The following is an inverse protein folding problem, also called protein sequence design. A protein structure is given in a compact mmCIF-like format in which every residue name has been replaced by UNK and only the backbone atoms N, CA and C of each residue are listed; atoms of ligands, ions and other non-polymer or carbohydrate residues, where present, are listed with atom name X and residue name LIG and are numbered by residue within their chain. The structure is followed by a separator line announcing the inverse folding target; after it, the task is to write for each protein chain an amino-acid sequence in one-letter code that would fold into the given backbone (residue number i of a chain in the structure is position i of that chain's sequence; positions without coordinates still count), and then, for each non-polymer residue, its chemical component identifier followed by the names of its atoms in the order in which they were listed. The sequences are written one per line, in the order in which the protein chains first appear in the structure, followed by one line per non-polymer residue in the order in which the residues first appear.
data_IF_718707602580
#
_entry.id   IF_718707602580
#
_cell.length_a   1.000
_cell.length_b   1.000
_cell.length_c   1.000
_cell.angle_alpha   90.00
_cell.angle_beta   90.00
_cell.angle_gamma   90.00
#
_symmetry.space_group_name_H-M   'P 1'
#
loop_
_entity.id
_entity.type
_entity.pdbx_description
1 polymer ?
#
# COMPACT_ATOMS: atom_id res chain seq x y z
N UNK A 1 -15.90 10.77 -15.40
CA UNK A 1 -17.10 11.52 -15.27
C UNK A 1 -17.64 12.93 -14.29
N UNK A 2 -17.96 13.93 -15.13
CA UNK A 2 -17.97 15.43 -14.74
C UNK A 2 -19.04 14.90 -13.31
N UNK A 3 -18.87 15.55 -11.96
CA UNK A 3 -19.28 16.33 -11.29
C UNK A 3 -19.44 17.49 -11.76
N UNK A 4 -20.67 17.57 -11.92
CA UNK A 4 -22.01 18.93 -12.09
C UNK A 4 -21.69 20.31 -10.89
N UNK A 5 -21.43 21.19 -11.03
CA UNK A 5 -22.54 22.25 -10.57
C UNK A 5 -23.71 22.59 -10.50
N UNK A 6 -24.69 23.03 -9.55
CA UNK A 6 -25.56 22.94 -9.87
C UNK A 6 -25.94 24.54 -10.48
N UNK A 7 -26.73 24.48 -12.01
CA UNK A 7 -27.90 26.08 -12.17
C UNK A 7 -29.23 26.03 -11.92
N UNK A 8 -29.48 26.89 -11.73
CA UNK A 8 -31.05 26.55 -11.20
C UNK A 8 -31.92 27.30 -11.77
N UNK A 9 -32.34 26.79 -12.91
CA UNK A 9 -33.87 26.72 -13.49
C UNK A 9 -34.32 26.21 -14.55
N UNK A 10 -35.34 25.01 -14.53
CA UNK A 10 -36.60 24.17 -14.95
C UNK A 10 -36.55 22.81 -15.83
N UNK A 11 -37.47 22.24 -15.90
CA UNK A 11 -37.76 20.73 -16.35
C UNK A 11 -37.65 20.28 -17.52
N UNK A 12 -37.19 19.26 -17.87
CA UNK A 12 -37.69 18.57 -19.02
C UNK A 12 -37.04 17.20 -18.95
N UNK A 13 -37.81 15.93 -18.73
CA UNK A 13 -37.36 14.48 -18.19
C UNK A 13 -36.81 13.83 -19.80
N UNK A 14 -35.62 13.60 -19.31
CA UNK A 14 -34.61 12.07 -19.57
C UNK A 14 -34.00 11.54 -19.61
N UNK A 15 -33.49 10.74 -17.52
CA UNK A 15 -32.43 9.68 -17.63
C UNK A 15 -32.89 9.29 -16.33
N UNK A 16 -33.98 8.80 -16.31
CA UNK A 16 -33.97 7.39 -15.39
C UNK A 16 -33.62 6.92 -14.67
N UNK A 17 -32.36 6.95 -14.40
CA UNK A 17 -31.15 5.79 -13.50
C UNK A 17 -30.19 6.55 -12.50
N UNK A 18 -30.58 7.61 -12.38
CA UNK A 18 -29.78 8.41 -10.80
C UNK A 18 -30.43 7.98 -9.89
N UNK A 19 -29.86 7.42 -9.09
CA UNK A 19 -30.71 7.62 -7.47
C UNK A 19 -30.69 9.12 -6.54
N UNK A 20 -31.31 9.66 -6.38
CA UNK A 20 -31.25 10.98 -5.57
C UNK A 20 -29.78 10.86 -4.64
N UNK A 21 -28.49 11.38 -4.90
CA UNK A 21 -28.05 11.54 -3.35
C UNK A 21 -28.47 12.71 -2.30
N UNK A 22 -28.59 11.77 -0.93
CA UNK A 22 -29.11 13.02 -0.06
C UNK A 22 -27.48 13.70 0.52
N UNK A 23 -27.90 15.20 0.10
CA UNK A 23 -27.03 16.25 0.91
C UNK A 23 -27.65 16.66 2.10
N UNK A 24 -27.10 16.71 3.34
CA UNK A 24 -27.27 17.71 4.54
C UNK A 24 -26.31 18.28 5.16
N UNK A 25 -25.75 19.24 4.80
CA UNK A 25 -24.61 19.98 5.71
C UNK A 25 -25.60 20.93 6.37
N UNK A 26 -25.06 20.64 7.64
CA UNK A 26 -23.91 22.33 7.94
C UNK A 26 -22.57 21.77 8.86
N UNK A 27 -21.52 21.50 8.38
CA UNK A 27 -20.52 21.45 8.79
C UNK A 27 -20.12 20.36 10.01
N UNK A 28 -18.98 19.39 9.27
CA UNK A 28 -17.79 19.88 8.72
C UNK A 28 -17.07 19.27 7.67
N UNK A 29 -16.16 19.34 6.91
CA UNK A 29 -15.24 19.33 5.86
C UNK A 29 -14.86 17.78 5.42
N UNK A 30 -15.23 17.00 5.51
CA UNK A 30 -15.65 15.26 5.07
C UNK A 30 -15.97 15.25 3.61
N UNK A 31 -14.65 14.74 2.85
CA UNK A 31 -15.04 14.11 1.63
C UNK A 31 -15.31 12.82 1.81
N UNK A 32 -17.23 12.41 1.49
CA UNK A 32 -17.68 11.05 1.68
C UNK A 32 -17.03 9.63 0.12
N UNK A 33 -16.65 9.01 0.86
CA UNK A 33 -15.98 8.25 -0.57
C UNK A 33 -17.07 6.94 -0.10
N UNK A 34 -17.62 6.54 -1.38
CA UNK A 34 -18.57 5.09 -1.41
C UNK A 34 -17.35 3.69 -1.39
N UNK A 35 -17.47 3.33 -0.13
CA UNK A 35 -16.87 1.99 -0.16
C UNK A 35 -17.74 0.68 -0.90
N UNK A 36 -17.02 -0.22 -1.03
CA UNK A 36 -18.03 -1.68 -1.28
C UNK A 36 -18.96 -1.92 -0.15
N UNK A 37 -19.12 -1.19 0.84
CA UNK A 37 -20.24 -0.92 1.98
C UNK A 37 -21.19 0.08 1.60
N UNK A 38 -22.03 0.06 1.20
CA UNK A 38 -23.11 1.24 1.28
C UNK A 38 -23.50 1.72 2.26
N UNK A 39 -23.53 3.35 1.97
CA UNK A 39 -23.26 4.15 3.46
C UNK A 39 -22.21 4.11 4.81
N UNK A 40 -21.21 3.95 3.98
CA UNK A 40 -20.23 4.30 4.77
C UNK A 40 -19.64 5.47 5.28
N UNK A 41 -19.62 5.97 6.06
CA UNK A 41 -19.26 7.37 6.95
C UNK A 41 -18.21 7.42 7.23
N UNK A 42 -17.69 8.12 7.22
CA UNK A 42 -16.28 8.48 7.31
C UNK A 42 -15.82 10.07 7.56
N UNK A 43 -15.21 10.31 8.46
CA UNK A 43 -14.21 11.87 8.73
C UNK A 43 -12.75 11.56 8.92
N UNK A 44 -12.20 12.86 8.70
CA UNK A 44 -10.55 12.74 9.00
C UNK A 44 -10.36 13.55 10.45
N UNK A 45 -9.85 14.26 11.07
CA UNK A 45 -9.07 15.15 11.66
C UNK A 45 -7.89 15.31 12.28
N UNK A 46 -7.11 16.63 12.03
CA UNK A 46 -5.69 16.44 11.82
C UNK A 46 -5.78 17.06 13.59
N UNK A 47 -4.74 16.38 13.90
CA UNK A 47 -4.43 16.38 15.68
C UNK A 47 -3.00 17.24 15.94
N UNK A 48 -2.71 17.91 17.22
CA UNK A 48 -1.65 17.82 17.83
C UNK A 48 -1.80 17.15 19.11
N UNK A 49 -0.97 16.82 19.75
CA UNK A 49 -0.51 15.84 20.93
C UNK A 49 0.25 16.58 22.31
N UNK A 50 0.06 16.46 23.08
CA UNK A 50 0.68 16.51 24.36
C UNK A 50 0.56 15.71 25.17
N UNK A 51 1.41 15.19 25.92
CA UNK A 51 1.36 13.86 27.57
C UNK A 51 2.82 13.42 27.73
N UNK A 52 2.31 12.49 28.36
CA UNK A 52 3.49 11.40 28.68
C UNK A 52 3.46 10.41 28.21
N UNK A 53 4.59 9.38 27.39
CA UNK A 53 4.49 8.04 27.28
C UNK A 53 5.62 7.23 28.08
N UNK A 54 5.00 6.21 28.18
CA UNK A 54 5.61 5.23 29.53
C UNK A 54 5.48 4.02 28.91
N UNK A 55 7.20 3.57 28.87
CA UNK A 55 7.23 1.85 28.11
C UNK A 55 8.43 1.34 29.13
N UNK A 56 8.06 0.34 29.78
CA UNK A 56 8.53 -0.47 30.73
C UNK A 56 9.12 0.97 31.87
N UNK A 57 9.96 0.98 32.14
CA UNK A 57 10.19 1.39 32.97
C UNK A 57 10.77 3.05 33.09
N UNK A 58 10.63 3.35 31.37
CA UNK A 58 10.71 5.05 31.04
C UNK A 58 9.94 5.54 30.56
N UNK A 59 9.86 7.03 31.26
CA UNK A 59 8.65 7.83 31.33
C UNK A 59 8.90 9.32 31.15
N UNK A 60 8.53 9.26 29.53
CA UNK A 60 8.68 11.05 28.68
C UNK A 60 7.97 11.95 28.22
N UNK A 61 7.88 13.07 28.72
CA UNK A 61 7.49 13.91 28.33
C UNK A 61 7.47 14.33 26.56
N UNK A 62 6.02 14.09 26.11
CA UNK A 62 6.09 14.46 24.57
C UNK A 62 5.13 15.25 24.02
N UNK A 63 5.47 15.97 22.91
CA UNK A 63 4.79 16.73 22.15
C UNK A 63 4.51 16.57 20.66
N UNK A 64 3.98 16.55 20.05
CA UNK A 64 3.75 16.22 18.58
C UNK A 64 2.47 17.57 17.84
N UNK A 65 3.08 18.29 17.06
CA UNK A 65 2.20 18.94 15.73
C UNK A 65 1.25 18.42 14.95
N UNK A 66 1.62 17.31 14.70
CA UNK A 66 0.99 16.68 13.82
C UNK A 66 0.16 14.92 14.53
N UNK A 67 -0.88 14.87 13.97
CA UNK A 67 -1.85 13.80 14.38
C UNK A 67 -3.13 13.48 13.40
N UNK A 68 -3.44 12.53 13.61
CA UNK A 68 -4.77 11.92 13.15
C UNK A 68 -5.72 11.18 13.64
N UNK A 69 -6.71 11.73 13.42
CA UNK A 69 -8.19 10.77 13.87
C UNK A 69 -9.05 10.52 12.67
N UNK A 70 -8.84 9.17 12.51
CA UNK A 70 -9.44 8.53 11.52
C UNK A 70 -10.95 8.10 12.44
N UNK A 71 -12.31 8.08 12.08
CA UNK A 71 -13.54 7.81 11.99
C UNK A 71 -14.34 7.35 11.23
N UNK A 72 -14.89 6.02 11.39
CA UNK A 72 -15.06 5.37 10.03
C UNK A 72 -16.49 4.45 10.66
N UNK A 73 -17.56 4.30 10.53
CA UNK A 73 -18.89 3.63 10.85
C UNK A 73 -19.38 2.88 9.39
N UNK A 74 -19.99 1.80 9.68
CA UNK A 74 -20.40 1.13 8.73
C UNK A 74 -22.20 0.67 9.17
N UNK A 75 -23.17 0.61 8.69
CA UNK A 75 -24.19 0.28 8.51
C UNK A 75 -24.38 -1.29 9.18
N UNK A 76 -23.64 -1.92 8.27
CA UNK A 76 -23.07 -3.72 7.97
C UNK A 76 -21.45 -3.87 8.68
N UNK A 77 -21.59 -5.22 9.16
CA UNK A 77 -19.79 -5.82 9.73
C UNK A 77 -19.01 -6.00 8.23
N UNK A 78 -17.86 -4.80 7.95
CA UNK A 78 -17.57 -4.84 7.22
C UNK A 78 -16.48 -6.48 6.69
N UNK A 79 -16.38 -7.09 7.52
CA UNK A 79 -15.74 -8.24 7.45
C UNK A 79 -17.06 -9.98 6.71
N UNK A 80 -17.99 -9.16 6.57
CA UNK A 80 -19.62 -9.93 5.94
C UNK A 80 -18.90 -10.38 4.77
N UNK A 81 -17.84 -9.58 3.55
CA UNK A 81 -17.52 -9.71 2.23
C UNK A 81 -16.06 -9.81 2.36
N UNK A 82 -15.55 -10.28 3.61
CA UNK A 82 -13.96 -10.61 3.72
C UNK A 82 -13.93 -11.71 3.37
N UNK A 83 -14.81 -13.06 2.66
CA UNK A 83 -14.20 -14.60 2.86
C UNK A 83 -14.86 -15.07 4.04
N UNK A 84 -14.76 -16.52 4.64
CA UNK A 84 -14.67 -17.17 5.50
C UNK A 84 -13.55 -17.04 6.29
N UNK A 85 -12.62 -17.12 5.65
CA UNK A 85 -10.92 -16.78 6.04
C UNK A 85 -10.37 -15.76 6.05
N UNK A 86 -11.44 -14.63 5.60
CA UNK A 86 -10.74 -13.57 5.66
C UNK A 86 -9.52 -13.23 4.01
N UNK A 87 -10.10 -13.58 3.46
CA UNK A 87 -8.70 -14.47 2.20
C UNK A 87 -9.46 -12.86 0.93
N UNK A 88 -10.44 -12.57 0.61
CA UNK A 88 -10.96 -11.89 -0.08
C UNK A 88 -10.66 -10.73 -0.76
N UNK A 89 -10.27 -9.85 0.69
CA UNK A 89 -9.36 -8.23 0.49
C UNK A 89 -8.42 -7.93 1.27
N UNK A 90 -7.96 -7.48 0.63
CA UNK A 90 -6.65 -6.25 1.60
C UNK A 90 -7.03 -5.50 1.07
N UNK A 91 -5.96 -4.33 1.79
CA UNK A 91 -6.09 -2.63 1.90
C UNK A 91 -4.32 -2.43 2.60
N UNK A 92 -4.52 -0.93 1.09
CA UNK A 92 -3.46 -0.26 1.40
C UNK A 92 -4.54 1.23 2.02
N UNK A 93 -3.70 1.58 3.69
CA UNK A 93 -4.05 3.16 3.82
C UNK A 93 -2.97 4.16 4.11
N UNK A 94 -2.69 4.80 3.83
CA UNK A 94 -1.69 6.01 4.49
C UNK A 94 -2.26 7.40 4.37
N UNK A 95 -1.98 7.75 5.47
CA UNK A 95 -2.22 9.25 6.04
C UNK A 95 -0.78 9.85 5.43
N UNK A 96 -1.26 11.15 5.28
CA UNK A 96 -0.17 12.04 4.98
C UNK A 96 -0.43 13.72 5.43
N UNK A 97 0.52 14.12 6.19
CA UNK A 97 0.31 15.57 6.10
C UNK A 97 1.89 16.31 5.83
N UNK A 98 1.31 16.72 5.18
CA UNK A 98 2.38 17.81 4.68
C UNK A 98 2.74 19.24 5.87
N UNK A 99 4.03 19.86 5.59
CA UNK A 99 4.81 20.78 6.71
C UNK A 99 3.81 22.35 6.11
N UNK A 100 3.48 22.21 4.93
CA UNK A 100 2.60 23.67 4.18
C UNK A 100 0.84 23.86 4.39
N UNK A 101 0.83 22.61 5.91
CA UNK A 101 -0.86 22.62 6.29
C UNK A 101 -1.47 21.11 5.38
N UNK A 102 -0.93 20.74 4.68
CA UNK A 102 -2.33 19.99 3.33
C UNK A 102 -1.49 18.68 4.10
N UNK A 103 -3.46 17.98 3.80
CA UNK A 103 -3.69 16.55 5.04
C UNK A 103 -4.12 15.90 3.55
N UNK A 104 -3.69 14.24 3.12
CA UNK A 104 -3.79 13.48 2.71
C UNK A 104 -4.62 12.11 3.28
N UNK A 105 -5.22 11.13 2.22
CA UNK A 105 -5.48 10.35 2.90
C UNK A 105 -5.83 9.48 1.49
N UNK A 106 -4.74 8.31 1.12
CA UNK A 106 -4.75 7.58 0.57
C UNK A 106 -5.37 6.14 0.90
N UNK A 107 -6.56 5.59 0.17
CA UNK A 107 -6.89 4.44 0.53
C UNK A 107 -6.89 3.63 -0.97
N UNK A 108 -6.74 2.63 -0.60
CA UNK A 108 -6.81 0.87 -1.75
C UNK A 108 -7.20 -0.46 -1.57
N UNK A 109 -8.09 -0.55 -1.89
CA UNK A 109 -8.64 -1.75 -1.59
C UNK A 109 -8.01 -2.92 -2.81
N UNK A 110 -7.87 -4.21 -2.50
CA UNK A 110 -7.59 -5.07 -3.53
C UNK A 110 -8.22 -6.57 -3.06
N UNK A 111 -8.59 -6.26 -4.35
CA UNK A 111 -9.60 -8.14 -4.62
C UNK A 111 -8.48 -9.03 -4.68
N UNK A 112 -8.07 -9.74 -3.59
CA UNK A 112 -7.05 -11.04 -3.54
C UNK A 112 -7.38 -12.30 -4.84
N UNK A 113 -8.84 -12.03 -4.59
CA UNK A 113 -9.50 -13.18 -5.61
C UNK A 113 -9.32 -13.23 -6.90
N UNK A 114 -8.83 -12.16 -7.03
CA UNK A 114 -9.06 -11.67 -8.63
C UNK A 114 -7.58 -10.94 -9.12
N UNK A 115 -6.52 -12.10 -8.47
CA UNK A 115 -5.27 -10.89 -8.71
C UNK A 115 -4.51 -9.69 -8.21
N UNK A 116 -5.34 -9.60 -6.93
CA UNK A 116 -5.07 -8.38 -6.47
C UNK A 116 -5.74 -7.00 -7.31
N UNK A 117 -6.38 -7.14 -8.17
CA UNK A 117 -7.31 -6.10 -8.70
C UNK A 117 -7.65 -5.05 -7.58
N UNK A 118 -7.66 -3.80 -8.15
CA UNK A 118 -7.94 -2.32 -7.36
C UNK A 118 -9.41 -2.96 -7.22
N UNK A 119 -10.01 -2.25 -6.43
CA UNK A 119 -11.06 -2.42 -5.92
C UNK A 119 -11.84 -1.05 -6.55
N UNK A 120 -12.97 -0.60 -7.54
CA UNK A 120 -13.76 0.92 -7.57
C UNK A 120 -14.16 1.60 -6.42
N UNK A 121 -13.02 2.31 -6.08
CA UNK A 121 -13.59 3.18 -5.04
C UNK A 121 -12.03 4.04 -4.37
N UNK A 122 -11.11 3.20 -4.51
CA UNK A 122 -9.56 3.47 -4.11
C UNK A 122 -9.25 4.71 -4.80
N UNK A 123 -8.81 5.50 -3.83
CA UNK A 123 -8.52 7.27 -4.30
C UNK A 123 -7.11 7.55 -3.55
N UNK A 124 -7.45 9.35 -3.51
CA UNK A 124 -6.72 9.71 -2.61
C UNK A 124 -8.03 11.35 -2.50
N UNK A 125 -8.10 11.60 -1.43
CA UNK A 125 -8.64 12.82 -0.67
C UNK A 125 -7.63 13.83 0.30
N UNK A 126 -7.79 15.04 -0.45
CA UNK A 126 -6.68 16.07 0.12
C UNK A 126 -7.67 17.46 0.86
N UNK A 127 -6.87 17.63 1.74
CA UNK A 127 -7.66 19.01 2.35
C UNK A 127 -6.66 20.02 2.48
N UNK A 128 -7.11 21.15 1.79
CA UNK A 128 -6.01 21.92 2.27
C UNK A 128 -6.25 23.07 3.53
N UNK A 129 -5.05 23.95 3.59
CA UNK A 129 -4.87 24.55 4.88
C UNK A 129 -6.53 25.53 5.11
N UNK A 130 -7.23 25.98 3.96
CA UNK A 130 -8.20 26.45 4.29
C UNK A 130 -9.58 25.54 4.44
N UNK A 131 -9.35 24.11 4.55
CA UNK A 131 -10.49 23.06 4.53
C UNK A 131 -11.29 22.70 3.31
N UNK A 132 -10.70 23.33 1.69
CA UNK A 132 -11.22 22.71 1.72
C UNK A 132 -10.36 21.28 0.69
N UNK A 133 -11.80 20.46 0.39
CA UNK A 133 -11.31 19.20 -0.02
C UNK A 133 -11.34 18.79 -1.27
N UNK A 134 -10.58 18.08 -1.37
CA UNK A 134 -10.28 17.38 -3.16
C UNK A 134 -10.37 16.00 -3.10
N UNK A 135 -10.96 14.91 -4.15
CA UNK A 135 -10.47 13.58 -4.60
C UNK A 135 -10.26 13.66 -5.68
N UNK A 136 -9.47 12.18 -5.85
CA UNK A 136 -8.69 11.96 -7.15
C UNK A 136 -8.55 10.37 -7.08
N UNK A 137 -9.12 9.84 -8.44
CA UNK A 137 -9.28 8.05 -8.43
C UNK A 137 -7.80 8.11 -9.35
N UNK A 138 -7.77 8.83 -9.99
CA UNK A 138 -6.68 8.88 -10.97
C UNK A 138 -5.40 9.14 -9.76
N UNK A 139 -4.63 8.01 -9.78
CA UNK A 139 -3.09 8.24 -8.69
C UNK A 139 -2.35 7.05 -9.22
N UNK A 140 -0.98 6.85 -9.33
CA UNK A 140 0.01 6.50 -8.99
C UNK A 140 0.51 5.76 -7.89
N UNK A 141 0.57 4.50 -7.76
CA UNK A 141 1.61 4.21 -6.13
C UNK A 141 2.46 3.19 -6.98
N UNK A 142 3.86 3.10 -6.78
CA UNK A 142 4.89 2.38 -7.10
C UNK A 142 5.57 1.96 -5.88
N UNK A 143 5.81 0.81 -5.11
CA UNK A 143 6.27 0.15 -4.05
C UNK A 143 7.59 0.36 -4.77
N UNK A 144 8.55 1.09 -3.57
CA UNK A 144 10.17 1.52 -4.07
C UNK A 144 11.17 -0.01 -2.66
N UNK A 145 10.23 -0.22 -1.52
CA UNK A 145 11.09 -1.70 -0.94
C UNK A 145 9.88 -2.13 -0.18
N UNK A 146 10.62 -2.72 -0.13
CA UNK A 146 9.77 -4.24 0.64
C UNK A 146 10.73 -4.88 2.13
N UNK A 147 10.28 -5.47 2.84
CA UNK A 147 10.51 -6.08 4.13
C UNK A 147 9.95 -6.73 4.29
N UNK A 148 10.80 -7.65 4.43
CA UNK A 148 10.29 -9.77 5.39
C UNK A 148 9.81 -9.47 7.01
N UNK A 149 8.54 -9.74 6.71
CA UNK A 149 7.79 -10.09 8.14
C UNK A 149 8.63 -11.10 9.15
N UNK A 150 9.37 -11.04 9.96
CA UNK A 150 9.92 -11.55 10.67
C UNK A 150 9.29 -12.42 11.82
N UNK A 151 7.88 -12.73 11.00
CA UNK A 151 7.07 -13.90 11.73
C UNK A 151 6.25 -13.28 13.51
N UNK A 152 6.24 -12.21 13.10
CA UNK A 152 6.05 -11.11 13.98
C UNK A 152 4.18 -11.06 14.46
N UNK A 153 3.69 -11.32 13.41
CA UNK A 153 2.51 -11.43 13.09
C UNK A 153 1.71 -12.69 13.46
N UNK A 154 0.81 -13.22 13.75
CA UNK A 154 0.39 -14.11 14.35
C UNK A 154 -1.63 -14.19 13.93
N UNK A 155 -1.93 -14.13 13.17
CA UNK A 155 -3.38 -13.68 13.03
C UNK A 155 -3.92 -15.41 13.25
N UNK A 156 -5.40 -14.67 13.76
CA UNK A 156 -6.10 -16.24 14.07
C UNK A 156 -6.30 -17.43 13.61
N UNK A 157 -6.71 -16.88 12.54
CA UNK A 157 -6.40 -18.07 11.63
C UNK A 157 -5.60 -18.79 10.68
N UNK A 158 -4.01 -18.15 11.13
CA UNK A 158 -3.03 -18.55 10.85
C UNK A 158 -2.98 -20.06 10.04
N UNK A 159 -3.00 -20.72 11.13
CA UNK A 159 -2.37 -22.37 10.49
C UNK A 159 -3.33 -22.61 9.41
N UNK A 160 -4.44 -22.49 9.90
CA UNK A 160 -5.74 -22.93 8.61
C UNK A 160 -5.37 -22.54 7.54
N UNK A 161 -5.28 -21.11 7.47
CA UNK A 161 -5.04 -20.65 6.02
C UNK A 161 -3.57 -20.99 5.50
N UNK A 162 -2.91 -21.52 6.60
CA UNK A 162 -1.70 -21.97 5.51
C UNK A 162 -1.69 -23.37 5.08
N UNK A 163 -2.73 -24.43 5.87
CA UNK A 163 -3.28 -25.65 6.04
C UNK A 163 -4.10 -25.67 4.23
N UNK A 164 -5.00 -24.83 4.26
CA UNK A 164 -5.59 -24.74 2.65
C UNK A 164 -5.34 -23.82 1.55
N UNK A 165 -4.01 -23.33 2.29
CA UNK A 165 -2.66 -22.94 0.81
C UNK A 165 -3.14 -21.03 0.62
N UNK A 166 -3.72 -20.86 1.35
CA UNK A 166 -4.07 -19.33 0.99
C UNK A 166 -3.44 -18.11 1.93
N UNK A 167 -2.50 -18.52 2.69
CA UNK A 167 -1.58 -18.26 3.44
C UNK A 167 -0.04 -18.73 3.48
N UNK A 168 1.02 -18.08 3.23
CA UNK A 168 2.49 -19.17 3.64
C UNK A 168 3.29 -18.00 4.84
N UNK A 169 4.26 -18.74 5.71
CA UNK A 169 5.18 -18.25 6.39
C UNK A 169 6.05 -17.11 5.45
N UNK A 170 6.50 -17.18 3.93
CA UNK A 170 6.96 -16.56 3.96
C UNK A 170 5.94 -15.56 3.26
N UNK A 171 6.85 -14.03 3.87
CA UNK A 171 5.70 -12.89 3.50
C UNK A 171 6.28 -11.65 3.35
N UNK A 172 6.26 -10.71 2.46
CA UNK A 172 6.88 -9.36 2.35
C UNK A 172 5.71 -8.24 2.51
N UNK A 173 6.10 -7.17 2.95
CA UNK A 173 4.82 -6.22 2.86
C UNK A 173 5.95 -4.88 1.97
N UNK A 174 5.25 -4.55 1.40
CA UNK A 174 5.95 -3.03 0.86
C UNK A 174 5.87 -2.30 2.05
N UNK A 175 7.11 -1.14 2.07
CA UNK A 175 7.07 -0.21 3.13
C UNK A 175 7.29 1.62 2.86
N UNK A 176 7.91 1.46 1.71
CA UNK A 176 8.28 2.83 1.43
C UNK A 176 7.22 2.71 -0.31
N UNK A 177 7.09 3.79 -0.78
CA UNK A 177 6.18 4.06 -2.23
C UNK A 177 6.39 5.27 -2.42
N UNK A 178 6.10 5.73 -4.21
CA UNK A 178 6.32 6.78 -4.91
C UNK A 178 4.53 7.07 -4.86
N UNK A 179 4.26 8.38 -4.52
CA UNK A 179 2.58 8.35 -4.75
C UNK A 179 2.52 9.69 -5.73
N UNK A 180 2.05 9.74 -7.16
CA UNK A 180 1.75 10.71 -7.48
C UNK A 180 -0.05 10.91 -7.98
N UNK A 181 -0.16 11.70 -8.09
CA UNK A 181 -1.29 12.36 -8.01
C UNK A 181 -2.07 13.58 -9.11
N UNK A 182 -1.59 13.39 -10.92
CA UNK A 182 -1.71 14.80 -11.56
C UNK A 182 -2.59 15.75 -11.55
N UNK A 183 -3.71 15.30 -10.84
CA UNK A 183 -4.75 16.28 -11.32
C UNK A 183 -4.76 17.15 -9.60
N UNK A 184 -3.95 16.49 -8.76
CA UNK A 184 -3.68 17.68 -7.46
C UNK A 184 -2.54 18.34 -7.52
N UNK A 185 -1.50 17.44 -8.60
CA UNK A 185 0.03 18.20 -8.93
C UNK A 185 0.87 17.84 -7.40
N UNK A 186 0.41 16.56 -6.88
CA UNK A 186 0.93 15.98 -5.50
C UNK A 186 2.02 14.96 -6.49
N UNK A 187 3.32 15.49 -5.97
CA UNK A 187 4.38 13.95 -6.22
C UNK A 187 5.03 13.59 -5.02
N UNK A 188 5.01 12.47 -4.35
CA UNK A 188 5.63 12.43 -3.08
C UNK A 188 6.36 11.57 -2.82
N UNK A 189 7.65 10.86 -2.08
CA UNK A 189 8.05 9.69 -1.50
C UNK A 189 7.54 9.88 -0.07
N UNK A 190 6.89 8.43 0.15
CA UNK A 190 6.88 8.22 1.55
C UNK A 190 8.30 6.68 1.50
N UNK A 191 8.93 7.04 3.02
CA UNK A 191 9.74 6.23 3.48
C UNK A 191 9.61 6.06 4.79
N UNK A 192 9.70 4.74 5.09
CA UNK A 192 9.58 4.17 6.71
C UNK A 192 10.70 5.01 7.73
N UNK A 193 9.62 5.28 8.71
CA UNK A 193 11.05 5.70 9.51
C UNK A 193 12.14 4.83 10.27
N UNK A 194 10.81 3.43 10.95
CA UNK A 194 11.55 2.30 11.11
C UNK A 194 11.06 1.30 10.35
N UNK A 195 11.90 0.29 10.12
CA UNK A 195 12.29 -0.90 9.53
C UNK A 195 10.44 -1.72 9.38
N UNK A 196 10.40 -2.39 10.76
CA UNK A 196 9.09 -2.91 11.32
C UNK A 196 8.50 -2.23 12.27
N UNK A 197 7.08 -2.42 12.46
CA UNK A 197 6.70 -1.96 13.35
C UNK A 197 6.03 -3.07 14.84
N UNK A 198 5.49 -2.47 15.64
CA UNK A 198 5.59 -3.69 16.72
C UNK A 198 4.35 -3.63 17.27
N UNK A 199 3.21 -4.42 16.34
CA UNK A 199 2.10 -4.78 15.85
C UNK A 199 2.07 -6.24 16.20
N UNK A 200 1.45 -6.33 17.23
CA UNK A 200 0.75 -8.63 17.22
C UNK A 200 -0.47 -8.11 17.09
N UNK A 201 -1.04 -7.65 15.85
CA UNK A 201 -2.25 -7.59 15.93
C UNK A 201 -3.12 -9.29 15.07
N UNK A 202 -4.38 -10.07 15.33
CA UNK A 202 -4.51 -11.39 15.08
C UNK A 202 -5.00 -11.38 13.98
N UNK A 203 -4.68 -10.32 12.59
CA UNK A 203 -4.77 -10.34 11.60
C UNK A 203 -3.23 -9.88 10.64
N UNK A 204 -3.34 -9.93 9.47
CA UNK A 204 -2.02 -9.46 8.28
C UNK A 204 -2.50 -8.17 8.64
N UNK A 205 -1.67 -7.33 9.24
CA UNK A 205 -1.24 -6.13 9.45
C UNK A 205 -0.22 -5.70 9.92
N UNK A 206 0.49 -4.57 8.95
CA UNK A 206 1.01 -3.73 9.22
C UNK A 206 1.09 -2.45 9.51
N UNK A 207 1.84 -1.76 10.31
CA UNK A 207 1.36 -0.11 10.54
C UNK A 207 2.55 0.29 11.00
N UNK A 208 3.11 1.88 10.08
CA UNK A 208 3.78 2.66 10.75
C UNK A 208 4.17 3.82 10.18
N UNK A 209 4.82 4.42 10.73
CA UNK A 209 5.28 6.31 10.61
C UNK A 209 6.43 6.21 9.26
N UNK A 210 5.93 6.95 8.41
CA UNK A 210 6.53 7.74 7.60
C UNK A 210 7.30 9.11 7.13
N UNK A 211 8.01 9.27 6.58
CA UNK A 211 8.84 10.16 6.28
C UNK A 211 8.16 10.82 4.98
N UNK A 212 7.85 11.93 4.69
CA UNK A 212 7.27 12.45 3.24
C UNK A 212 8.41 13.44 2.84
N UNK A 213 8.66 13.10 1.16
CA UNK A 213 8.74 14.69 0.90
C UNK A 213 8.71 14.27 -0.66
N UNK A 214 8.58 15.60 -1.57
CA UNK A 214 8.65 15.72 -2.56
C UNK A 214 7.79 17.07 -2.90
N UNK A 215 6.71 17.06 -4.16
CA UNK A 215 6.28 18.46 -4.67
C UNK A 215 5.00 18.26 -4.51
N UNK A 216 4.44 19.23 -4.46
CA UNK A 216 2.98 20.01 -4.60
C UNK A 216 2.39 21.05 -5.58
N UNK A 217 2.24 20.79 -6.73
CA UNK A 217 2.28 21.85 -8.05
C UNK A 217 3.68 22.07 -7.87
N UNK A 218 4.71 23.38 -8.05
CA UNK A 218 5.94 23.94 -8.26
C UNK A 218 6.42 23.90 -7.03
N UNK A 219 5.83 23.89 -5.74
CA UNK A 219 6.33 23.79 -4.47
C UNK A 219 7.08 22.67 -3.84
N UNK A 220 7.90 22.90 -3.54
CA UNK A 220 8.36 21.48 -2.27
C UNK A 220 7.86 21.46 -1.36
N UNK A 221 8.04 19.98 -0.86
CA UNK A 221 7.25 19.96 0.23
C UNK A 221 7.79 18.58 1.24
N UNK A 222 7.60 18.89 2.61
CA UNK A 222 7.82 17.62 3.95
C UNK A 222 7.03 17.32 4.44
N UNK A 223 7.03 16.02 5.37
CA UNK A 223 6.39 15.91 6.15
C UNK A 223 6.21 14.42 6.55
N UNK A 224 5.17 14.06 7.26
CA UNK A 224 5.37 12.57 7.94
C UNK A 224 3.97 12.09 7.49
N UNK A 225 3.96 10.85 7.51
CA UNK A 225 2.50 10.11 7.63
C UNK A 225 2.60 8.62 8.23
N UNK A 226 1.93 8.18 8.02
CA UNK A 226 1.29 6.49 8.77
C UNK A 226 0.87 6.05 7.46
N UNK A 227 1.48 4.87 7.42
CA UNK A 227 1.26 4.05 6.30
C UNK A 227 0.60 2.44 6.91
N UNK A 228 -0.41 2.22 6.90
CA UNK A 228 -1.12 0.62 6.96
C UNK A 228 -1.19 -0.33 6.02
N UNK A 229 -1.36 -1.43 6.12
CA UNK A 229 -1.76 -2.79 4.81
C UNK A 229 -2.07 -3.84 5.54
N UNK A 230 -2.80 -4.67 4.75
CA UNK A 230 -3.01 -5.78 5.05
C UNK A 230 -3.09 -6.82 4.10
N UNK A 231 -2.01 -6.56 2.65
CA UNK A 231 -1.82 -7.09 1.83
C UNK A 231 -0.16 -7.55 1.82
N UNK A 232 0.15 -8.71 2.68
CA UNK A 232 1.35 -9.02 2.31
C UNK A 232 1.74 -10.23 1.23
N UNK A 233 2.71 -9.96 0.38
CA UNK A 233 3.15 -10.58 -1.07
C UNK A 233 3.86 -11.91 0.00
N UNK A 234 3.08 -13.09 -0.87
CA UNK A 234 3.78 -14.11 -0.25
C UNK A 234 3.19 -15.63 -1.50
N UNK A 235 2.16 -15.27 -2.57
CA UNK A 235 1.93 -15.74 -4.29
C UNK A 235 3.05 -15.48 -4.81
N UNK A 236 3.60 -16.75 -5.37
CA UNK A 236 4.50 -16.49 -5.82
C UNK A 236 4.48 -15.17 -7.43
N UNK A 237 3.09 -15.06 -7.86
CA UNK A 237 2.84 -13.90 -9.19
C UNK A 237 2.75 -12.94 -8.38
N UNK A 238 2.99 -12.51 -7.01
CA UNK A 238 3.11 -11.36 -6.06
C UNK A 238 4.90 -11.28 -5.86
N UNK A 239 5.38 -12.44 -5.12
CA UNK A 239 6.77 -12.59 -5.04
C UNK A 239 7.77 -12.13 -6.09
N UNK A 240 7.42 -12.54 -7.82
CA UNK A 240 7.38 -11.97 -8.63
C UNK A 240 7.98 -10.37 -8.89
N UNK A 241 6.38 -10.06 -8.22
CA UNK A 241 6.29 -8.28 -8.28
C UNK A 241 7.89 -7.67 -7.25
N UNK A 242 7.63 -8.37 -6.33
CA UNK A 242 8.23 -7.96 -5.00
C UNK A 242 10.09 -7.80 -5.58
N UNK A 243 10.58 -9.30 -6.20
CA UNK A 243 11.64 -9.08 -6.52
C UNK A 243 11.72 -8.18 -8.39
N UNK A 244 11.52 -7.94 -8.50
CA UNK A 244 11.16 -6.78 -9.97
C UNK A 244 11.66 -5.51 -9.14
N UNK A 245 10.73 -5.27 -8.67
CA UNK A 245 10.58 -4.00 -7.84
C UNK A 245 11.84 -3.94 -6.84
N UNK A 246 12.37 -4.41 -5.87
CA UNK A 246 13.54 -4.43 -5.85
C UNK A 246 14.72 -4.65 -6.33
N UNK A 247 14.54 -4.97 -7.42
CA UNK A 247 16.10 -4.50 -8.57
C UNK A 247 15.85 -3.54 -9.16
N UNK A 248 14.42 -2.90 -9.80
CA UNK A 248 14.39 -1.51 -10.26
C UNK A 248 14.87 -0.33 -9.45
N UNK A 249 15.04 -0.58 -8.17
CA UNK A 249 14.86 0.24 -7.28
C UNK A 249 16.25 0.59 -6.69
N UNK A 250 16.79 -0.33 -7.48
CA UNK A 250 18.76 -0.08 -6.48
C UNK A 250 19.05 0.98 -6.65
N UNK A 251 20.42 1.31 -5.65
CA UNK A 251 21.15 2.23 -6.08
C UNK A 251 21.78 2.21 -6.85
N UNK A 252 22.46 3.45 -7.29
CA UNK A 252 23.46 3.41 -8.47
C UNK A 252 24.73 2.37 -8.22
N UNK A 253 24.90 3.10 -7.18
CA UNK A 253 26.42 2.27 -6.64
C UNK A 253 26.03 0.50 -6.09
N UNK A 254 25.05 0.60 -5.73
CA UNK A 254 24.96 -1.11 -5.91
C UNK A 254 24.74 -2.22 -7.17
N UNK A 255 24.58 -0.93 -8.05
CA UNK A 255 24.78 -1.45 -9.17
C UNK A 255 26.07 -1.69 -10.25
N UNK A 256 27.05 -1.08 -9.73
CA UNK A 256 28.14 -0.41 -10.59
C UNK A 256 29.06 -0.98 -10.71
N UNK A 257 29.32 -2.56 -10.11
CA UNK A 257 30.15 -3.36 -11.05
C UNK A 257 29.52 -4.33 -11.61
N UNK A 258 27.97 -4.25 -11.81
CA UNK A 258 27.58 -5.52 -12.39
C UNK A 258 27.22 -5.12 -14.64
N UNK A 259 27.18 -6.30 -14.90
CA UNK A 259 27.50 -5.65 -16.40
C UNK A 259 25.60 -5.25 -16.75
N UNK A 260 25.41 -5.36 -16.10
CA UNK A 260 23.45 -4.96 -16.36
C UNK A 260 22.86 -4.02 -15.05
N UNK A 261 22.26 -2.81 -15.89
CA UNK A 261 21.68 -2.22 -15.16
C UNK A 261 20.53 -2.50 -14.15
N UNK A 262 20.08 -1.63 -13.30
CA UNK A 262 18.93 -1.94 -12.68
C UNK A 262 18.14 -2.67 -13.21
N UNK A 263 17.37 -1.64 -14.34
CA UNK A 263 16.19 -2.19 -15.52
C UNK A 263 16.23 -3.29 -16.22
N UNK A 264 17.54 -3.76 -16.35
CA UNK A 264 18.19 -4.90 -17.11
C UNK A 264 18.17 -6.35 -16.02
N UNK A 265 18.33 -5.72 -15.14
CA UNK A 265 17.96 -7.16 -13.39
C UNK A 265 16.58 -7.38 -13.69
N UNK A 266 15.77 -6.37 -13.67
CA UNK A 266 14.28 -6.48 -13.65
C UNK A 266 13.96 -7.43 -14.56
N UNK A 267 14.12 -6.79 -15.43
CA UNK A 267 13.14 -7.42 -16.76
C UNK A 267 13.95 -8.69 -16.70
N UNK A 268 15.27 -9.02 -16.89
CA UNK A 268 15.92 -10.35 -16.64
C UNK A 268 14.76 -11.51 -15.60
N UNK A 269 14.70 -10.54 -14.12
CA UNK A 269 13.49 -11.38 -13.06
C UNK A 269 12.18 -11.31 -13.57
N UNK A 270 12.19 -10.47 -14.37
CA UNK A 270 10.36 -10.87 -14.92
C UNK A 270 10.22 -11.45 -16.09
N UNK A 271 11.48 -12.07 -16.64
CA UNK A 271 11.25 -13.24 -17.82
C UNK A 271 10.29 -14.64 -17.46
N UNK A 272 10.68 -14.49 -15.95
CA UNK A 272 10.14 -15.50 -15.16
C UNK A 272 8.39 -15.78 -15.05
N UNK A 273 8.14 -14.97 -15.00
CA UNK A 273 6.09 -14.31 -14.77
C UNK A 273 5.86 -15.43 -15.48
N UNK A 274 5.84 -15.06 -17.21
CA UNK A 274 4.92 -15.84 -17.66
C UNK A 274 5.00 -17.55 -17.40
N UNK A 275 6.40 -17.85 -17.05
CA UNK A 275 5.92 -19.56 -16.83
C UNK A 275 5.18 -19.24 -14.89
N UNK A 276 5.60 -18.60 -14.48
CA UNK A 276 4.79 -19.00 -13.18
C UNK A 276 3.40 -18.21 -13.47
N UNK A 277 3.31 -17.29 -14.23
CA UNK A 277 1.42 -17.12 -14.79
C UNK A 277 0.82 -18.47 -15.16
N UNK A 278 1.62 -19.81 -16.13
CA UNK A 278 1.03 -20.38 -16.34
C UNK A 278 1.57 -21.59 -15.30
N UNK A 279 1.63 -21.94 -14.33
CA UNK A 279 2.00 -22.75 -13.31
C UNK A 279 3.01 -23.72 -13.84
N UNK A 280 4.30 -23.24 -15.05
CA UNK A 280 5.39 -23.75 -15.35
C UNK A 280 6.64 -23.80 -14.20
N UNK A 281 6.67 -24.05 -13.15
CA UNK A 281 7.34 -23.86 -12.15
C UNK A 281 8.67 -24.24 -12.31
N UNK A 282 8.85 -25.51 -12.93
CA UNK A 282 9.73 -26.13 -13.21
C UNK A 282 10.87 -24.98 -14.21
N UNK A 283 10.32 -24.22 -15.37
CA UNK A 283 10.93 -23.31 -16.28
C UNK A 283 11.25 -22.19 -15.60
N UNK A 284 10.04 -21.79 -14.29
CA UNK A 284 10.39 -20.51 -13.99
C UNK A 284 11.71 -20.27 -12.76
N UNK A 285 11.87 -21.50 -12.19
CA UNK A 285 12.51 -22.50 -10.89
C UNK A 285 14.44 -22.27 -11.75
N UNK A 286 14.26 -22.60 -13.21
CA UNK A 286 15.81 -22.29 -14.12
C UNK A 286 15.94 -21.17 -14.06
N UNK A 287 14.89 -20.42 -15.01
CA UNK A 287 15.53 -19.40 -14.95
C UNK A 287 15.36 -18.16 -13.83
N UNK A 288 15.11 -18.31 -12.52
CA UNK A 288 15.54 -17.84 -11.40
C UNK A 288 16.71 -18.29 -10.91
N UNK A 289 17.13 -19.38 -10.88
CA UNK A 289 18.35 -20.13 -10.75
C UNK A 289 19.65 -19.93 -11.44
N UNK A 290 19.51 -20.34 -12.98
CA UNK A 290 20.27 -20.15 -13.63
C UNK A 290 20.83 -19.09 -14.75
N UNK A 291 20.10 -18.28 -14.18
CA UNK A 291 20.23 -17.32 -14.88
C UNK A 291 20.21 -15.52 -13.95
N UNK A 292 18.89 -15.87 -13.12
CA UNK A 292 19.45 -14.45 -12.25
C UNK A 292 20.13 -14.38 -11.17
N UNK A 293 20.34 -15.56 -9.88
CA UNK A 293 21.63 -15.85 -9.54
C UNK A 293 22.91 -15.37 -10.04
N UNK A 294 23.25 -15.96 -11.14
CA UNK A 294 24.32 -15.86 -11.74
C UNK A 294 24.79 -13.94 -11.77
N UNK A 295 23.32 -13.24 -12.41
CA UNK A 295 23.45 -11.70 -12.61
C UNK A 295 23.54 -11.33 -11.08
N UNK A 296 23.22 -11.59 -10.32
CA UNK A 296 22.80 -10.87 -8.63
C UNK A 296 24.57 -11.14 -8.01
N UNK A 297 25.71 -11.87 -8.95
CA UNK A 297 26.86 -11.89 -8.41
C UNK A 297 27.70 -10.59 -8.01
N UNK A 298 27.84 -9.86 -8.95
CA UNK A 298 28.66 -8.20 -8.99
C UNK A 298 27.44 -7.43 -8.12
N UNK A 299 26.67 -7.33 -7.46
CA UNK A 299 25.64 -6.93 -6.95
C UNK A 299 26.36 -5.89 -5.43
N UNK A 300 26.13 -5.17 -5.07
CA UNK A 300 27.35 -5.00 -3.76
C UNK A 300 26.50 -5.16 -2.27
N UNK A 301 27.37 -5.71 -1.33
CA UNK A 301 26.24 -5.64 -0.18
C UNK A 301 25.94 -4.72 0.53
N UNK A 302 24.41 -4.31 1.06
CA UNK A 302 23.72 -5.67 1.72
C UNK A 302 22.72 -5.92 0.25
N UNK A 303 22.72 -5.42 -0.42
CA UNK A 303 21.55 -5.29 -1.50
C UNK A 303 21.60 -6.92 -2.11
N UNK A 304 22.79 -7.63 -2.39
CA UNK A 304 22.98 -8.93 -2.83
C UNK A 304 22.16 -10.04 -2.16
N UNK A 305 22.58 -9.96 -0.81
CA UNK A 305 21.97 -10.60 -0.03
C UNK A 305 20.20 -10.18 -0.07
N UNK A 306 19.84 -9.37 0.45
CA UNK A 306 18.53 -8.94 0.45
C UNK A 306 17.76 -9.86 -0.86
N UNK A 307 18.39 -9.48 -2.31
CA UNK A 307 17.89 -10.27 -3.32
C UNK A 307 17.93 -11.23 -3.58
N UNK A 308 18.86 -12.13 -3.04
CA UNK A 308 18.89 -13.99 -2.86
C UNK A 308 17.76 -14.40 -2.10
N UNK A 309 17.92 -13.92 -1.05
CA UNK A 309 16.83 -13.77 0.11
C UNK A 309 15.41 -13.67 -0.82
N UNK A 310 15.00 -13.45 -1.26
CA UNK A 310 13.50 -12.77 -2.12
C UNK A 310 13.60 -14.17 -3.33
N UNK A 311 14.80 -14.19 -4.15
CA UNK A 311 14.97 -15.69 -5.42
C UNK A 311 14.82 -16.63 -4.22
N UNK A 312 15.07 -16.95 -3.40
CA UNK A 312 15.23 -18.35 -2.40
C UNK A 312 13.85 -18.55 -1.95
N UNK A 313 13.26 -17.56 -1.25
CA UNK A 313 12.04 -17.12 -0.85
C UNK A 313 11.08 -17.73 -1.85
N UNK A 314 11.12 -17.07 -2.83
CA UNK A 314 10.10 -17.42 -4.28
C UNK A 314 10.58 -18.69 -4.92
N UNK A 315 11.52 -19.17 -4.77
CA UNK A 315 11.99 -20.93 -5.34
C UNK A 315 11.89 -21.72 -4.90
N UNK A 316 11.62 -21.38 -3.04
CA UNK A 316 11.03 -22.56 -2.22
C UNK A 316 9.30 -22.31 -2.47
N UNK A 317 8.48 -21.02 -2.30
CA UNK A 317 7.39 -21.08 -2.69
C UNK A 317 6.61 -21.64 -4.41
N UNK A 318 7.66 -22.31 -4.83
CA UNK A 318 7.01 -23.31 -6.35
C UNK A 318 8.06 -24.43 -6.18
N UNK A 319 8.69 -24.50 -5.52
CA UNK A 319 8.87 -26.16 -4.85
C UNK A 319 8.55 -27.18 -4.61
N UNK A 320 7.13 -26.31 -4.10
CA UNK A 320 6.04 -27.44 -3.31
C UNK A 320 5.32 -28.02 -4.42
N UNK A 321 5.15 -27.78 -5.93
CA UNK A 321 4.59 -28.05 -6.66
C UNK A 321 5.36 -28.33 -8.00
N UNK A 322 6.52 -28.41 -8.08
CA UNK A 322 7.65 -29.19 -9.10
C UNK A 322 8.03 -30.64 -9.22
#
# INVERSE_FOLDING_TARGET
MSCNQPDPASPSAENANAPDGPTTSPDPSSAKCDSPEDNTHSYFQPLGYRGRLRWGNTEEAVTGRIGWLDRQWFPDYVGANAGVLGERFGHQWSQISLDNGWEFSLWRHFDRTRRDRIVAFSGVTGTDPEGRTVFSDEYVVDPLSYFRDPNQIEPLLGDVQIAVGIRSHIRDFFDAFHLRVPSIGLDIVSTPLVATPAHRMPIDYFSGPTKVDGTLGDQSVSGFGFHERTQPFWRPRQMIIVLRDSLLYLPTDAVASSPLSAEQLADLAWQAKPALDRHRYGQARRQLQDRLRLALVPITEPHRSHLKRIVDDLVDQISFFS
#
